data_IF_615487975609
#
_entry.id   IF_615487975609
#
_cell.length_a   1.000
_cell.length_b   1.000
_cell.length_c   1.000
_cell.angle_alpha   90.00
_cell.angle_beta   90.00
_cell.angle_gamma   90.00
#
_symmetry.space_group_name_H-M   'P 1'
#
loop_
_entity.id
_entity.type
_entity.pdbx_description
1 polymer ?
#
# COMPACT_ATOMS: atom_id res chain seq x y z
N UNK A 1 29.99 7.54 -4.49
CA UNK A 1 29.04 8.04 -5.56
C UNK A 1 27.59 7.37 -5.58
N UNK A 2 27.54 6.11 -6.27
CA UNK A 2 25.95 5.42 -6.10
C UNK A 2 25.35 5.37 -5.19
N UNK A 3 26.13 4.97 -4.19
CA UNK A 3 25.55 4.93 -2.65
C UNK A 3 25.07 6.41 -2.24
N UNK A 4 26.04 7.51 -2.16
CA UNK A 4 25.74 8.73 -1.66
C UNK A 4 24.50 9.37 -2.68
N UNK A 5 24.48 9.00 -4.02
CA UNK A 5 23.25 9.57 -4.88
C UNK A 5 21.96 9.30 -3.93
N UNK A 6 22.04 7.75 -3.81
CA UNK A 6 20.79 6.88 -3.55
C UNK A 6 20.57 7.19 -1.96
N UNK A 7 21.86 7.38 -1.03
CA UNK A 7 21.48 8.26 0.30
C UNK A 7 20.95 9.76 0.36
N UNK A 8 21.32 10.54 -0.73
CA UNK A 8 21.10 11.68 -0.85
C UNK A 8 19.32 11.67 -1.02
N UNK A 9 19.40 10.92 -2.37
CA UNK A 9 18.20 10.73 -2.71
C UNK A 9 16.66 10.40 -1.24
N UNK A 10 17.26 9.56 -0.78
CA UNK A 10 16.81 8.99 0.12
C UNK A 10 16.05 10.10 1.17
N UNK A 11 17.06 11.00 1.43
CA UNK A 11 17.22 11.85 2.73
C UNK A 11 16.41 12.98 2.24
N UNK A 12 16.71 13.35 0.66
CA UNK A 12 16.28 14.88 0.35
C UNK A 12 15.58 14.96 -0.56
N UNK A 13 15.29 14.06 -1.83
CA UNK A 13 14.40 14.21 -2.55
C UNK A 13 13.25 13.11 -2.77
N UNK A 14 13.61 12.07 -1.80
CA UNK A 14 11.85 11.21 -2.05
C UNK A 14 10.71 11.97 -1.38
N UNK A 15 9.51 11.15 -1.05
CA UNK A 15 8.68 11.54 -0.37
C UNK A 15 8.90 11.61 0.97
N UNK A 16 9.45 10.60 1.20
CA UNK A 16 10.34 10.36 2.97
C UNK A 16 10.87 11.56 3.18
N UNK A 17 11.92 12.21 2.30
CA UNK A 17 12.65 13.18 2.40
C UNK A 17 11.72 14.64 2.94
N UNK A 18 11.09 14.84 2.16
CA UNK A 18 10.11 15.78 1.77
C UNK A 18 9.29 15.94 2.51
N UNK A 19 8.35 15.31 2.86
CA UNK A 19 7.35 14.80 3.79
C UNK A 19 7.05 14.07 4.81
N UNK A 20 7.43 12.72 5.02
CA UNK A 20 7.48 12.27 6.22
C UNK A 20 8.43 12.09 7.24
N UNK A 21 9.29 13.07 6.89
CA UNK A 21 10.03 13.19 8.08
C UNK A 21 10.08 14.03 9.17
N UNK A 22 8.76 14.80 8.63
CA UNK A 22 7.95 15.99 9.30
C UNK A 22 6.78 15.44 9.87
N UNK A 23 6.07 14.00 9.81
CA UNK A 23 4.65 13.11 10.30
C UNK A 23 5.13 11.83 10.86
N UNK A 24 6.39 11.62 11.75
CA UNK A 24 7.34 10.25 11.75
C UNK A 24 5.72 9.79 12.69
N UNK A 25 4.69 10.80 13.65
CA UNK A 25 4.01 9.84 14.58
C UNK A 25 2.78 9.43 13.81
N UNK A 26 2.39 10.51 12.90
CA UNK A 26 1.21 9.83 12.01
C UNK A 26 1.35 8.79 11.23
N UNK A 27 2.83 8.51 10.88
CA UNK A 27 3.54 7.16 10.06
C UNK A 27 3.67 5.87 10.84
N UNK A 28 3.87 6.12 12.13
CA UNK A 28 3.53 5.30 12.95
C UNK A 28 1.96 4.75 12.91
N UNK A 29 1.10 5.76 13.65
CA UNK A 29 -0.34 5.11 13.28
C UNK A 29 -0.70 4.78 12.40
N UNK A 30 -0.14 5.23 11.11
CA UNK A 30 -1.15 4.44 10.17
C UNK A 30 -0.12 3.31 9.96
N UNK A 31 1.04 3.27 10.12
CA UNK A 31 1.52 1.48 9.99
C UNK A 31 0.41 0.63 10.98
N UNK A 32 0.50 1.16 12.35
CA UNK A 32 -0.62 0.16 13.15
C UNK A 32 -1.48 -0.37 12.64
N UNK A 33 -2.66 0.85 12.14
CA UNK A 33 -3.49 1.01 11.80
C UNK A 33 -3.66 -0.11 10.82
N UNK A 34 -3.04 -0.46 9.87
CA UNK A 34 -2.71 -0.72 8.75
C UNK A 34 -2.45 -2.47 8.91
N UNK A 35 -2.02 -2.73 10.04
CA UNK A 35 -1.56 -4.18 10.54
C UNK A 35 -2.77 -4.29 11.61
N UNK A 36 -3.35 -3.51 12.16
CA UNK A 36 -4.90 -3.68 12.56
C UNK A 36 -5.53 -4.19 11.97
N UNK A 37 -6.08 -3.53 10.24
CA UNK A 37 -6.62 -3.82 9.82
C UNK A 37 -6.66 -5.33 8.77
N UNK A 38 -5.28 -5.55 8.55
CA UNK A 38 -5.04 -6.27 8.33
C UNK A 38 -5.74 -8.19 9.43
N UNK A 39 -5.30 -7.66 10.87
CA UNK A 39 -5.60 -8.47 11.74
C UNK A 39 -7.47 -8.95 11.71
N UNK A 40 -8.08 -7.66 11.70
CA UNK A 40 -9.51 -7.66 12.28
C UNK A 40 -10.24 -8.38 10.43
N UNK A 41 -9.64 -8.35 9.80
CA UNK A 41 -10.11 -8.36 7.92
C UNK A 41 -9.91 -10.16 7.77
N UNK A 42 -9.20 -10.55 8.40
CA UNK A 42 -8.15 -11.81 9.24
C UNK A 42 -9.35 -12.77 10.08
N UNK A 43 -9.90 -11.76 10.56
CA UNK A 43 -11.04 -12.29 12.28
C UNK A 43 -12.23 -12.53 11.46
N UNK A 44 -12.51 -11.59 10.79
CA UNK A 44 -13.74 -11.91 9.69
C UNK A 44 -14.15 -12.42 8.83
N UNK A 45 -12.79 -13.10 8.18
CA UNK A 45 -12.60 -14.54 7.33
C UNK A 45 -13.01 -15.46 7.89
N UNK A 46 -11.95 -15.51 9.43
CA UNK A 46 -12.49 -16.66 9.72
C UNK A 46 -13.96 -16.45 10.53
N UNK A 47 -14.25 -15.70 10.89
CA UNK A 47 -15.83 -15.99 11.30
C UNK A 47 -17.17 -16.24 10.59
N UNK A 48 -16.48 -15.64 8.83
CA UNK A 48 -17.63 -15.84 7.83
C UNK A 48 -16.94 -17.96 7.42
N UNK A 49 -15.92 -18.09 7.61
CA UNK A 49 -16.00 -19.72 7.82
C UNK A 49 -17.00 -20.52 8.96
N UNK A 50 -17.04 -19.67 9.86
CA UNK A 50 -17.54 -20.27 10.82
C UNK A 50 -19.19 -20.34 10.83
N UNK A 51 -19.51 -19.41 10.38
CA UNK A 51 -20.96 -19.18 9.63
C UNK A 51 -21.70 -20.09 9.05
N UNK A 52 -20.74 -20.38 8.19
CA UNK A 52 -20.37 -21.42 6.80
C UNK A 52 -20.48 -22.77 7.27
N UNK A 53 -20.08 -22.73 8.63
CA UNK A 53 -19.74 -24.21 9.39
C UNK A 53 -20.55 -24.14 10.70
N UNK A 54 -21.55 -23.61 10.53
CA UNK A 54 -22.03 -23.70 12.00
C UNK A 54 -23.94 -23.32 11.78
N UNK A 55 -24.06 -22.54 10.62
CA UNK A 55 -25.30 -21.79 10.51
C UNK A 55 -25.49 -20.30 11.50
N UNK A 56 -24.87 -20.63 12.65
CA UNK A 56 -24.00 -19.69 13.37
C UNK A 56 -23.74 -18.39 13.04
N UNK A 57 -24.35 -17.01 13.00
CA UNK A 57 -24.04 -15.91 12.76
C UNK A 57 -22.93 -15.21 14.31
N UNK A 58 -21.80 -15.25 14.07
CA UNK A 58 -21.34 -14.81 15.10
C UNK A 58 -20.93 -13.48 14.57
N UNK A 59 -21.61 -12.82 15.52
CA UNK A 59 -21.26 -10.89 14.92
C UNK A 59 -20.06 -10.03 16.05
N UNK A 60 -19.54 -10.55 16.67
CA UNK A 60 -18.49 -10.48 17.60
C UNK A 60 -16.96 -10.16 16.54
N UNK A 61 -16.38 -10.68 15.57
CA UNK A 61 -15.84 -9.93 14.85
C UNK A 61 -15.90 -8.57 13.55
N UNK A 62 -17.20 -8.34 13.66
CA UNK A 62 -17.85 -7.30 12.92
C UNK A 62 -17.78 -6.28 13.43
N UNK A 63 -17.63 -5.93 14.49
CA UNK A 63 -17.19 -4.68 15.37
C UNK A 63 -16.32 -4.28 15.49
N UNK A 64 -15.02 -4.86 15.77
CA UNK A 64 -13.93 -4.65 15.70
C UNK A 64 -13.56 -4.50 14.02
N UNK A 65 -13.58 -5.16 13.22
CA UNK A 65 -13.49 -4.39 11.55
C UNK A 65 -14.42 -3.03 11.57
N UNK A 66 -15.40 -3.31 11.79
CA UNK A 66 -15.62 -1.84 11.25
C UNK A 66 -15.26 -0.46 12.49
N UNK A 67 -14.37 -0.53 13.69
CA UNK A 67 -14.02 0.26 13.77
C UNK A 67 -12.75 0.92 13.69
N UNK A 68 -12.11 -0.56 13.24
CA UNK A 68 -10.85 -0.35 13.06
C UNK A 68 -10.68 0.50 10.95
N UNK A 69 -11.44 0.11 10.61
CA UNK A 69 -11.83 0.19 9.18
C UNK A 69 -11.79 2.04 9.41
N UNK A 70 -12.89 2.15 10.17
CA UNK A 70 -13.69 3.59 10.78
C UNK A 70 -11.78 4.96 11.09
N UNK A 71 -10.88 4.51 11.87
CA UNK A 71 -10.13 4.71 12.54
C UNK A 71 -9.03 5.14 11.30
N UNK A 72 -8.73 4.02 10.39
CA UNK A 72 -7.89 4.08 9.36
C UNK A 72 -8.19 5.12 8.15
N UNK A 73 -9.26 4.84 8.20
CA UNK A 73 -10.11 6.18 6.84
C UNK A 73 -9.60 7.63 7.17
N UNK A 74 -10.24 7.68 9.00
CA UNK A 74 -10.10 8.72 9.56
C UNK A 74 -8.23 9.32 9.20
N UNK A 75 -7.60 8.37 9.45
CA UNK A 75 -5.76 8.39 9.42
C UNK A 75 -5.38 8.91 8.06
N UNK A 76 -5.90 8.03 7.09
CA UNK A 76 -5.90 8.54 5.99
C UNK A 76 -5.95 9.74 5.39
N UNK A 77 -7.22 10.26 5.65
CA UNK A 77 -7.21 11.15 5.72
C UNK A 77 -6.93 13.17 6.34
N UNK A 78 -6.63 12.39 7.36
CA UNK A 78 -5.65 13.46 8.08
C UNK A 78 -4.09 13.34 7.45
N UNK A 79 -3.58 11.99 7.15
CA UNK A 79 -2.61 11.76 6.48
C UNK A 79 -2.11 12.54 5.25
N UNK A 80 -3.17 12.73 4.22
CA UNK A 80 -3.13 13.63 2.88
C UNK A 80 -3.23 14.92 3.08
N UNK A 81 -4.17 15.72 4.52
CA UNK A 81 -4.43 16.85 4.82
C UNK A 81 -2.64 17.44 5.02
N UNK A 82 -2.22 16.47 6.32
CA UNK A 82 -0.92 16.87 6.75
C UNK A 82 -0.10 17.00 5.74
N UNK A 83 0.09 16.36 4.65
CA UNK A 83 1.57 16.05 4.42
C UNK A 83 1.28 17.28 2.63
N UNK A 84 -0.51 17.60 2.30
CA UNK A 84 -0.71 18.67 1.53
C UNK A 84 0.08 20.05 2.50
N UNK A 85 -0.16 20.20 3.80
CA UNK A 85 -0.34 21.29 4.60
C UNK A 85 1.45 22.00 4.33
N UNK A 86 2.42 20.24 4.93
CA UNK A 86 3.71 20.28 4.69
C UNK A 86 4.34 20.89 3.35
N UNK A 87 3.95 20.45 2.78
CA UNK A 87 4.33 20.78 0.91
C UNK A 87 3.79 21.98 0.61
N UNK A 88 2.68 22.46 1.10
CA UNK A 88 2.83 24.31 0.94
C UNK A 88 3.19 24.92 1.77
N UNK A 89 3.52 24.38 3.09
CA UNK A 89 3.94 25.05 4.45
C UNK A 89 5.85 25.51 3.89
N UNK A 90 6.94 24.64 3.51
CA UNK A 90 8.21 24.23 3.03
C UNK A 90 8.26 24.80 2.18
N UNK A 91 7.62 23.82 0.95
CA UNK A 91 7.76 23.96 -0.45
C UNK A 91 6.57 25.44 -1.66
N UNK A 92 5.84 25.94 -0.81
CA UNK A 92 4.79 27.02 -1.72
C UNK A 92 3.99 26.24 -2.10
N UNK A 93 4.13 24.86 -2.42
CA UNK A 93 2.88 24.46 -3.70
C UNK A 93 1.97 23.99 -3.07
N UNK A 94 0.71 24.63 -3.80
CA UNK A 94 -0.46 24.50 -3.64
C UNK A 94 -1.42 23.46 -4.28
N UNK A 95 -1.61 22.59 -3.81
CA UNK A 95 -2.36 21.44 -4.64
C UNK A 95 -4.19 21.78 -4.90
N UNK A 96 -4.74 21.54 -5.45
CA UNK A 96 -6.36 21.31 -5.60
C UNK A 96 -6.39 20.62 -4.07
N UNK A 97 -7.97 20.37 -3.65
CA UNK A 97 -8.64 19.46 -2.91
C UNK A 97 -8.65 18.29 -3.50
N UNK A 98 -8.60 18.28 -4.47
CA UNK A 98 -9.01 16.20 -5.01
C UNK A 98 -7.89 15.93 -5.81
N UNK A 99 -6.72 16.68 -6.50
CA UNK A 99 -5.69 15.95 -6.62
C UNK A 99 -4.60 15.90 -5.97
N UNK A 100 -5.05 15.67 -4.38
CA UNK A 100 -4.04 15.89 -3.43
C UNK A 100 -3.04 16.62 -3.36
N UNK A 101 -1.56 15.76 -2.81
CA UNK A 101 -0.48 16.62 -2.25
C UNK A 101 0.83 16.36 -3.45
N UNK A 102 0.86 15.14 -4.31
CA UNK A 102 1.65 14.69 -5.31
C UNK A 102 1.19 15.29 -6.61
N UNK A 103 1.10 16.51 -6.61
CA UNK A 103 1.13 17.11 -8.04
C UNK A 103 2.60 17.59 -9.02
N UNK A 104 2.05 17.87 -9.79
CA UNK A 104 3.17 18.02 -10.85
C UNK A 104 4.38 18.99 -10.77
N UNK A 105 3.66 20.26 -10.27
CA UNK A 105 4.77 21.11 -9.68
C UNK A 105 5.60 20.27 -8.15
N UNK A 106 5.02 19.48 -7.23
CA UNK A 106 5.90 18.52 -6.49
C UNK A 106 7.01 17.74 -7.34
N UNK A 107 6.67 17.05 -8.15
CA UNK A 107 7.51 16.41 -9.08
C UNK A 107 8.84 17.35 -9.33
N UNK A 108 8.12 18.10 -10.40
CA UNK A 108 9.26 19.28 -10.46
C UNK A 108 10.03 19.97 -9.69
N UNK A 109 9.77 19.71 -8.44
CA UNK A 109 10.84 20.12 -7.01
C UNK A 109 11.80 18.86 -7.05
N UNK A 110 11.09 17.78 -6.97
CA UNK A 110 11.94 16.59 -7.05
C UNK A 110 12.81 16.43 -7.65
N UNK A 111 12.51 17.07 -9.33
CA UNK A 111 13.35 17.17 -10.00
C UNK A 111 14.56 17.96 -9.82
N UNK A 112 14.08 19.00 -9.78
CA UNK A 112 15.08 20.32 -9.46
C UNK A 112 16.02 20.02 -8.10
N UNK A 113 15.55 19.66 -7.40
CA UNK A 113 16.79 18.77 -5.99
C UNK A 113 17.40 18.14 -6.76
N UNK A 114 17.22 16.91 -7.61
CA UNK A 114 18.15 15.67 -8.08
C UNK A 114 19.00 16.72 -9.49
N UNK A 115 18.56 17.21 -9.94
CA UNK A 115 19.88 18.24 -11.25
C UNK A 115 20.46 18.98 -10.87
N UNK A 116 20.50 19.69 -8.93
CA UNK A 116 20.84 20.56 -8.81
C UNK A 116 21.90 19.79 -8.07
N UNK A 117 21.91 18.36 -7.35
CA UNK A 117 22.99 17.46 -7.01
C UNK A 117 23.43 16.96 -8.14
N UNK A 118 22.95 16.86 -9.26
CA UNK A 118 24.25 16.59 -10.09
C UNK A 118 25.18 17.47 -10.58
N UNK A 119 24.57 18.50 -10.76
CA UNK A 119 25.28 19.84 -11.06
C UNK A 119 26.71 19.88 -9.92
N UNK A 120 26.22 20.37 -8.47
CA UNK A 120 27.21 20.52 -7.72
C UNK A 120 28.45 19.17 -7.68
N UNK A 121 28.03 17.87 -7.89
CA UNK A 121 28.93 16.68 -7.77
C UNK A 121 29.69 16.60 -9.74
N UNK A 122 29.36 17.24 -10.58
CA UNK A 122 29.80 17.23 -12.02
C UNK A 122 29.36 15.89 -12.82
N UNK A 123 28.01 15.20 -12.31
CA UNK A 123 27.04 14.57 -12.78
C UNK A 123 25.99 14.54 -13.78
N UNK A 124 25.84 16.04 -14.12
CA UNK A 124 25.01 16.02 -15.34
C UNK A 124 25.31 15.91 -16.50
N UNK A 125 26.66 15.61 -16.81
CA UNK A 125 26.89 14.98 -18.63
C UNK A 125 26.08 13.77 -18.97
N UNK A 126 25.40 13.63 -19.86
CA UNK A 126 24.41 12.49 -20.14
C UNK A 126 25.02 11.30 -20.41
N UNK A 127 26.38 10.97 -20.31
CA UNK A 127 26.97 9.67 -20.66
C UNK A 127 27.61 9.79 -18.81
N UNK A 128 27.27 10.54 -17.93
CA UNK A 128 27.81 9.83 -16.53
C UNK A 128 26.14 9.78 -16.38
N UNK A 129 24.63 10.39 -16.30
CA UNK A 129 23.90 9.83 -16.07
C UNK A 129 23.24 8.23 -16.74
N UNK A 130 23.50 8.08 -17.78
CA UNK A 130 23.69 7.11 -18.34
C UNK A 130 24.10 5.73 -17.45
N UNK A 131 25.52 6.19 -17.22
CA UNK A 131 26.45 4.88 -16.30
C UNK A 131 25.95 4.90 -14.99
N UNK A 132 25.29 6.04 -14.21
CA UNK A 132 24.54 5.89 -12.96
C UNK A 132 23.05 5.06 -13.00
N UNK A 133 22.18 5.11 -14.37
CA UNK A 133 21.15 4.15 -14.36
C UNK A 133 21.93 2.98 -14.91
N UNK A 134 22.88 2.45 -15.21
CA UNK A 134 22.91 1.04 -15.17
C UNK A 134 23.49 0.76 -14.36
N UNK A 135 24.27 1.46 -13.42
CA UNK A 135 25.04 0.47 -12.20
C UNK A 135 23.88 0.56 -11.12
N UNK A 136 22.98 1.13 -10.95
CA UNK A 136 21.65 0.91 -10.37
C UNK A 136 20.85 0.10 -10.24
N UNK A 137 20.56 -0.09 -11.84
CA UNK A 137 19.57 -1.48 -12.12
C UNK A 137 20.63 -2.77 -12.19
N UNK A 138 22.15 -2.58 -12.03
CA UNK A 138 22.64 -3.99 -11.93
C UNK A 138 22.87 -3.89 -10.50
N UNK A 139 22.72 -2.83 -9.08
CA UNK A 139 23.02 -3.87 -8.45
C UNK A 139 21.62 -3.45 -7.74
N UNK A 140 19.77 -3.92 -8.53
CA UNK A 140 18.70 -4.41 -8.29
C UNK A 140 18.92 -6.04 -8.59
N UNK A 141 19.85 -6.38 -9.14
CA UNK A 141 19.94 -8.07 -9.50
C UNK A 141 20.12 -8.77 -8.53
N UNK A 142 20.78 -8.65 -7.49
CA UNK A 142 21.67 -9.23 -6.56
C UNK A 142 20.58 -9.67 -4.91
N UNK A 143 19.49 -9.46 -4.98
CA UNK A 143 18.50 -9.78 -3.70
C UNK A 143 17.54 -11.03 -3.98
N UNK A 144 17.46 -12.08 -3.58
CA UNK A 144 16.21 -13.14 -3.49
C UNK A 144 15.33 -12.76 -4.45
N UNK A 145 15.06 -14.05 -5.00
CA UNK A 145 13.89 -14.15 -6.01
C UNK A 145 12.28 -13.56 -5.42
N UNK A 146 11.99 -12.87 -5.94
CA UNK A 146 10.44 -12.55 -5.29
C UNK A 146 9.54 -13.43 -5.35
N UNK A 147 9.99 -14.82 -5.74
CA UNK A 147 8.84 -16.19 -6.03
C UNK A 147 9.26 -16.67 -4.28
N UNK A 148 9.87 -16.28 -3.78
CA UNK A 148 10.29 -17.37 -2.49
C UNK A 148 9.02 -17.04 -1.47
N UNK A 149 9.37 -16.21 -1.22
CA UNK A 149 8.08 -15.52 0.00
C UNK A 149 6.55 -15.88 -0.48
N UNK A 150 6.32 -15.56 -1.98
CA UNK A 150 4.96 -16.24 -2.41
C UNK A 150 5.28 -17.59 -2.32
N UNK A 151 6.15 -18.88 -2.07
CA UNK A 151 6.19 -19.61 -2.23
C UNK A 151 6.13 -20.36 -0.75
N UNK A 152 6.58 -19.47 -0.12
CA UNK A 152 6.30 -19.86 1.97
C UNK A 152 5.34 -19.86 2.36
N UNK A 153 4.45 -18.58 1.41
CA UNK A 153 2.85 -18.55 1.50
C UNK A 153 2.22 -19.52 1.28
N UNK A 154 2.55 -19.47 0.13
CA UNK A 154 1.27 -21.07 -0.22
C UNK A 154 1.60 -22.20 0.16
N UNK A 155 2.67 -22.41 0.58
CA UNK A 155 3.07 -23.64 1.06
C UNK A 155 2.73 -23.76 2.26
N UNK A 156 2.09 -22.63 3.51
CA UNK A 156 1.43 -22.73 4.82
C UNK A 156 -0.29 -22.86 4.46
N UNK A 157 -0.47 -22.23 3.34
CA UNK A 157 -1.61 -22.16 3.13
C UNK A 157 -2.39 -23.05 2.47
N UNK A 158 -1.75 -24.04 1.62
CA UNK A 158 -2.53 -25.04 0.76
C UNK A 158 -2.98 -26.15 1.97
N UNK A 159 -1.72 -26.90 2.89
CA UNK A 159 -2.62 -27.52 3.64
C UNK A 159 -3.69 -27.24 4.81
N UNK A 160 -3.78 -25.92 4.90
CA UNK A 160 -4.85 -25.18 5.65
C UNK A 160 -6.08 -25.18 4.75
N UNK A 161 -5.91 -24.98 3.56
CA UNK A 161 -6.77 -25.19 2.67
C UNK A 161 -7.31 -26.46 2.35
N UNK A 162 -6.38 -27.46 2.59
CA UNK A 162 -7.31 -29.10 1.97
C UNK A 162 -7.85 -29.35 3.06
N UNK A 163 -7.22 -29.10 4.29
CA UNK A 163 -8.27 -29.64 5.40
C UNK A 163 -9.62 -28.83 5.78
N UNK A 164 -10.09 -27.54 5.30
CA UNK A 164 -11.07 -26.75 5.06
C UNK A 164 -11.93 -27.32 4.80
N UNK A 165 -11.57 -27.61 3.07
CA UNK A 165 -12.18 -28.12 2.43
C UNK A 165 -13.59 -29.52 2.83
N UNK A 166 -12.90 -30.14 3.40
CA UNK A 166 -13.46 -31.46 3.89
C UNK A 166 -14.62 -31.14 4.75
N UNK A 167 -14.62 -30.13 5.68
CA UNK A 167 -15.20 -29.47 6.35
C UNK A 167 -16.18 -28.95 6.59
N UNK A 168 -16.10 -28.57 5.08
CA UNK A 168 -17.14 -27.21 4.40
C UNK A 168 -18.21 -28.45 4.13
N UNK A 169 -17.79 -29.68 3.28
CA UNK A 169 -18.82 -30.43 2.78
C UNK A 169 -19.24 -31.17 3.91
N UNK A 170 -18.80 -31.41 4.51
CA UNK A 170 -19.32 -32.54 5.99
C UNK A 170 -20.55 -31.82 6.74
N UNK A 171 -20.31 -30.19 6.84
CA UNK A 171 -21.29 -29.18 7.63
C UNK A 171 -22.58 -29.09 6.63
N UNK A 172 -22.19 -28.54 5.15
CA UNK A 172 -23.76 -28.72 4.62
C UNK A 172 -24.43 -30.28 4.18
N UNK A 173 -24.00 -31.37 4.21
CA UNK A 173 -24.86 -32.30 3.88
C UNK A 173 -26.08 -32.33 5.22
N UNK A 174 -26.07 -31.59 6.12
CA UNK A 174 -26.67 -31.82 7.24
C UNK A 174 -27.85 -30.80 7.85
N UNK A 175 -28.29 -29.77 6.87
CA UNK A 175 -29.19 -29.23 7.31
C UNK A 175 -30.58 -28.87 6.40
N UNK A 176 -31.38 -29.14 7.10
CA UNK A 176 -32.74 -29.91 6.42
C UNK A 176 -33.95 -28.68 6.97
N UNK A 177 -33.39 -27.28 6.82
CA UNK A 177 -34.66 -26.45 6.66
C UNK A 177 -33.70 -25.08 5.42
N UNK A 178 -33.37 -25.65 4.12
CA UNK A 178 -32.57 -25.57 3.52
C UNK A 178 -33.22 -24.07 2.69
N UNK A 179 -33.96 -23.97 2.71
CA UNK A 179 -34.79 -22.61 2.17
C UNK A 179 -34.79 -20.74 2.53
N UNK A 180 -35.09 -20.57 3.73
CA UNK A 180 -35.11 -19.57 4.35
C UNK A 180 -33.46 -19.59 4.79
N UNK A 181 -32.99 -20.33 5.42
CA UNK A 181 -31.50 -19.85 5.41
C UNK A 181 -30.86 -19.92 4.46
N UNK A 182 -31.17 -20.27 2.83
CA UNK A 182 -30.38 -20.49 1.77
C UNK A 182 -30.46 -18.89 1.38
N UNK A 183 -31.60 -18.18 1.52
CA UNK A 183 -32.31 -17.20 1.25
C UNK A 183 -31.66 -16.13 2.10
N UNK A 184 -31.31 -16.13 3.36
CA UNK A 184 -31.00 -15.21 4.34
C UNK A 184 -29.48 -15.24 3.58
N UNK A 185 -28.78 -16.57 3.90
CA UNK A 185 -27.72 -16.48 3.56
C UNK A 185 -27.23 -15.92 2.09
N UNK A 186 -28.15 -16.24 1.04
CA UNK A 186 -27.86 -15.47 0.04
C UNK A 186 -27.95 -14.15 0.01
N UNK A 187 -29.23 -13.83 1.04
CA UNK A 187 -29.37 -12.08 0.83
C UNK A 187 -27.99 -11.44 1.59
N UNK A 188 -27.36 -11.87 2.50
CA UNK A 188 -26.33 -11.76 3.16
C UNK A 188 -24.79 -11.98 2.56
N UNK A 189 -25.27 -12.66 1.37
CA UNK A 189 -23.72 -12.52 0.70
C UNK A 189 -23.98 -11.61 -0.35
N UNK A 190 -25.08 -11.57 -0.82
CA UNK A 190 -25.17 -10.55 -1.79
C UNK A 190 -25.30 -8.87 -1.08
N UNK A 191 -25.63 -8.29 0.02
CA UNK A 191 -25.54 -7.45 1.00
C UNK A 191 -23.69 -7.31 1.15
N UNK A 192 -23.29 -8.62 0.92
CA UNK A 192 -21.69 -8.21 1.26
C UNK A 192 -20.93 -8.01 0.12
N UNK A 193 -21.11 -8.98 -0.99
CA UNK A 193 -21.07 -8.65 -2.22
C UNK A 193 -21.76 -6.98 -3.07
N UNK A 194 -22.70 -6.43 -2.88
CA UNK A 194 -22.94 -5.18 -2.75
C UNK A 194 -21.94 -4.34 -2.39
N UNK A 195 -22.12 -4.62 -0.64
CA UNK A 195 -21.26 -3.93 0.20
C UNK A 195 -19.47 -3.55 -0.41
N UNK A 196 -19.19 -5.22 -0.77
CA UNK A 196 -17.77 -4.99 -1.35
C UNK A 196 -18.45 -4.19 -2.45
N UNK A 197 -18.82 -4.24 -3.53
CA UNK A 197 -18.53 -3.78 -4.82
C UNK A 197 -18.65 -2.12 -4.92
N UNK A 198 -19.68 -1.81 -3.86
CA UNK A 198 -20.04 -0.02 -3.49
C UNK A 198 -18.82 0.29 -2.89
N UNK A 199 -18.50 0.14 -1.71
CA UNK A 199 -16.96 -0.07 -1.22
C UNK A 199 -15.97 0.18 -1.75
N UNK A 200 -15.74 -1.41 -2.63
CA UNK A 200 -14.91 -1.83 -4.03
C UNK A 200 -14.58 -0.27 -4.88
N UNK A 201 -15.51 0.56 -5.02
CA UNK A 201 -15.18 1.71 -6.06
C UNK A 201 -14.50 2.83 -4.76
N UNK A 202 -15.31 2.89 -3.55
CA UNK A 202 -14.61 3.84 -2.53
C UNK A 202 -13.67 3.46 -2.18
N UNK A 203 -13.15 2.36 -1.57
CA UNK A 203 -12.33 1.47 -0.97
C UNK A 203 -11.60 1.45 -2.51
N UNK A 204 -11.65 1.12 -3.55
CA UNK A 204 -10.52 1.26 -4.60
C UNK A 204 -9.80 2.29 -4.62
N UNK A 205 -10.38 3.60 -5.05
CA UNK A 205 -9.84 4.90 -4.61
C UNK A 205 -8.94 5.26 -3.54
N UNK A 206 -9.66 4.35 -2.29
CA UNK A 206 -9.21 5.06 -1.10
C UNK A 206 -7.96 4.08 -0.44
N UNK A 207 -7.98 2.64 -0.97
CA UNK A 207 -7.20 1.48 -0.73
C UNK A 207 -6.26 1.44 -1.58
N UNK A 208 -6.62 1.88 -2.94
CA UNK A 208 -5.47 2.10 -4.35
C UNK A 208 -4.53 3.01 -3.64
N UNK A 209 -5.38 4.05 -3.29
CA UNK A 209 -4.26 5.25 -2.87
C UNK A 209 -3.29 4.93 -1.73
N UNK A 210 -4.07 4.78 -0.52
CA UNK A 210 -3.50 4.16 0.42
C UNK A 210 -2.43 3.06 0.15
N UNK A 211 -2.54 1.79 -0.42
CA UNK A 211 -2.11 0.78 -0.84
C UNK A 211 -1.04 1.24 -1.55
N UNK A 212 -0.95 2.78 -2.74
CA UNK A 212 0.03 3.52 -3.14
C UNK A 212 0.92 3.67 -1.84
N UNK A 213 0.17 4.52 -1.27
CA UNK A 213 1.27 5.55 -0.78
C UNK A 213 1.46 4.98 1.04
N UNK A 214 0.89 4.46 1.54
CA UNK A 214 1.25 3.51 2.90
C UNK A 214 1.98 2.30 2.66
N UNK A 215 1.13 1.12 1.66
CA UNK A 215 1.44 0.14 1.58
C UNK A 215 3.17 -0.28 1.12
N UNK A 216 3.26 0.56 0.12
CA UNK A 216 4.72 1.03 -0.66
C UNK A 216 5.75 1.60 0.29
N UNK A 217 5.42 2.46 1.27
CA UNK A 217 6.05 2.65 2.05
C UNK A 217 6.68 2.00 3.58
N UNK A 218 5.24 0.70 3.66
CA UNK A 218 5.39 0.15 4.73
C UNK A 218 6.31 -1.07 4.61
N UNK A 219 6.35 -1.85 3.40
CA UNK A 219 7.10 -1.90 2.58
C UNK A 219 8.39 -1.41 1.56
N UNK A 220 8.84 -0.84 2.51
CA UNK A 220 10.19 0.23 1.35
C UNK A 220 11.04 -0.95 0.77
N UNK A 221 10.41 -1.90 -0.29
CA UNK A 221 11.33 -2.30 -1.03
C UNK A 221 12.48 -1.33 -2.07
N UNK A 222 13.48 -1.50 -1.31
CA UNK A 222 14.89 -1.26 -1.79
C UNK A 222 14.52 -1.07 -3.57
N UNK A 223 13.69 -1.98 -3.97
CA UNK A 223 13.91 -1.89 -5.80
C UNK A 223 12.93 -0.85 -5.70
N UNK A 224 11.81 -0.42 -5.07
CA UNK A 224 10.99 0.76 -5.50
C UNK A 224 11.74 1.72 -5.61
N UNK A 225 12.48 2.45 -4.41
CA UNK A 225 12.87 3.68 -4.66
C UNK A 225 14.47 3.92 -5.52
N UNK A 226 14.24 2.61 -6.17
CA UNK A 226 15.46 2.67 -6.87
C UNK A 226 14.85 2.88 -8.43
N UNK A 227 13.86 2.45 -8.40
CA UNK A 227 13.30 2.68 -9.53
C UNK A 227 12.26 3.81 -10.18
N UNK A 228 12.02 4.27 -8.62
CA UNK A 228 11.64 5.96 -9.06
C UNK A 228 12.88 6.79 -8.85
N UNK A 229 13.81 6.69 -8.67
CA UNK A 229 15.37 7.07 -8.68
C UNK A 229 15.64 7.38 -10.32
N UNK A 230 15.62 6.05 -10.89
CA UNK A 230 15.78 5.38 -12.21
C UNK A 230 15.05 6.37 -12.72
N UNK A 231 13.72 6.31 -12.88
CA UNK A 231 12.27 7.00 -13.54
C UNK A 231 12.53 8.54 -13.52
N UNK A 232 13.61 8.84 -12.58
CA UNK A 232 13.48 10.89 -12.82
C UNK A 232 15.13 10.98 -12.92
N UNK A 233 16.07 10.12 -12.73
CA UNK A 233 16.96 9.92 -13.78
C UNK A 233 17.01 10.07 -15.86
N UNK A 234 16.57 9.20 -15.82
CA UNK A 234 15.82 9.46 -17.57
C UNK A 234 14.74 10.67 -17.86
N UNK A 235 14.41 10.84 -16.57
CA UNK A 235 13.36 12.37 -16.46
C UNK A 235 14.38 13.48 -16.83
N UNK A 236 15.56 13.48 -16.14
CA UNK A 236 16.67 14.37 -16.15
C UNK A 236 17.37 14.27 -17.66
N UNK A 237 17.54 12.78 -18.56
CA UNK A 237 18.28 12.74 -19.81
C UNK A 237 17.74 13.05 -20.75
N UNK A 238 16.21 13.33 -20.98
CA UNK A 238 15.50 13.92 -21.78
C UNK A 238 15.21 15.30 -21.90
N UNK A 239 15.93 16.12 -20.96
CA UNK A 239 15.78 17.39 -20.55
C UNK A 239 17.43 17.79 -21.01
N UNK A 240 18.30 16.92 -20.92
CA UNK A 240 19.68 17.46 -21.23
C UNK A 240 19.55 17.62 -22.73
#
# INVERSE_FOLDING_TARGET
MVEDLIKYYEETVSDYGLVYKHMKWLRCLSNISVVAFILTTMGLLFGGIYVTLTGTIMYWPFIPFFVVLGITLIISHYHGVRASKIVKTEYGIYSRKDEGWKTEKYKAKQLSLLVGYLERNDLDETHRVEKLIQRITDLGKSKIPPLVAPGLLLAFLVPLWNHLIPLIYAVVGLSKNSLVELLLGAFLISAYVAIILFSSRIIYRYIFKFREEIFSEMFRAKSRTRDELITLLEDVLLKL
#
